data_IF_622635297521
#
_entry.id   IF_622635297521
#
_cell.length_a   1.000
_cell.length_b   1.000
_cell.length_c   1.000
_cell.angle_alpha   90.00
_cell.angle_beta   90.00
_cell.angle_gamma   90.00
#
_symmetry.space_group_name_H-M   'P 1'
#
loop_
_entity.id
_entity.type
_entity.pdbx_description
1 polymer ?
#
# COMPACT_ATOMS: atom_id res chain seq x y z
N UNK A 1 7.72 -7.44 0.56
CA UNK A 1 7.37 -6.81 -0.51
C UNK A 1 8.17 -7.57 -2.01
N UNK A 2 9.74 -7.61 -1.46
CA UNK A 2 10.15 -9.00 -2.47
C UNK A 2 9.30 -10.03 -3.35
N UNK A 3 9.15 -10.63 -1.76
CA UNK A 3 8.43 -12.22 -1.98
C UNK A 3 6.93 -12.12 -2.93
N UNK A 4 6.15 -10.67 -2.95
CA UNK A 4 5.28 -10.60 -3.27
C UNK A 4 5.09 -10.69 -5.00
N UNK A 5 6.43 -9.88 -5.50
CA UNK A 5 7.12 -10.15 -6.77
C UNK A 5 7.89 -11.34 -7.09
N UNK A 6 7.20 -12.10 -6.10
CA UNK A 6 7.92 -13.64 -6.70
C UNK A 6 9.73 -13.47 -6.39
N UNK A 7 10.20 -13.01 -5.43
CA UNK A 7 11.83 -13.05 -5.17
C UNK A 7 12.22 -13.34 -3.85
N UNK A 8 13.09 -13.87 -3.72
CA UNK A 8 13.42 -13.98 -2.31
C UNK A 8 14.69 -13.22 -1.93
N UNK A 9 15.76 -12.59 -2.70
CA UNK A 9 16.66 -11.74 -2.57
C UNK A 9 16.81 -10.49 -4.09
N UNK A 10 17.36 -9.43 -3.54
CA UNK A 10 17.11 -8.45 -4.73
C UNK A 10 18.24 -8.70 -6.21
N UNK A 11 17.68 -8.45 -7.04
CA UNK A 11 18.38 -9.22 -8.80
C UNK A 11 19.74 -8.36 -8.75
N UNK A 12 21.09 -8.97 -8.78
CA UNK A 12 22.30 -8.53 -8.96
C UNK A 12 22.00 -8.03 -10.85
N UNK A 13 21.50 -6.38 -11.21
CA UNK A 13 21.28 -6.34 -12.36
C UNK A 13 22.82 -5.52 -12.93
N UNK A 14 23.58 -5.50 -14.12
CA UNK A 14 24.05 -4.23 -14.38
C UNK A 14 23.66 -2.68 -14.00
N UNK A 15 24.52 -1.97 -13.77
CA UNK A 15 23.97 -0.43 -13.72
C UNK A 15 23.57 -0.11 -14.89
N UNK A 16 22.78 0.71 -14.89
CA UNK A 16 22.07 1.60 -16.13
C UNK A 16 21.44 1.07 -17.23
N UNK A 17 21.21 -0.09 -16.86
CA UNK A 17 20.42 -1.01 -17.65
C UNK A 17 18.65 -0.83 -17.34
N UNK A 18 18.56 -0.68 -16.30
CA UNK A 18 16.67 -0.25 -15.57
C UNK A 18 17.19 0.99 -15.89
N UNK A 19 17.48 2.35 -15.60
CA UNK A 19 17.85 3.50 -16.01
C UNK A 19 17.12 3.48 -17.17
N UNK A 20 17.72 2.91 -18.70
CA UNK A 20 17.87 3.00 -20.09
C UNK A 20 16.54 2.78 -19.61
N UNK A 21 15.86 1.54 -19.67
CA UNK A 21 14.48 1.00 -19.86
C UNK A 21 13.59 1.69 -19.60
N UNK A 22 13.66 3.11 -18.18
CA UNK A 22 12.91 3.23 -17.18
C UNK A 22 12.42 4.88 -18.34
N UNK A 23 13.53 5.20 -18.59
CA UNK A 23 13.95 6.49 -19.97
C UNK A 23 12.81 6.28 -21.14
N UNK A 24 12.77 4.71 -21.72
CA UNK A 24 12.09 4.55 -22.61
C UNK A 24 10.65 4.39 -22.74
N UNK A 25 10.33 3.84 -21.44
CA UNK A 25 9.18 3.57 -20.62
C UNK A 25 8.19 4.90 -20.41
N UNK A 26 8.71 5.86 -19.79
CA UNK A 26 8.85 6.82 -19.51
C UNK A 26 8.18 7.90 -20.71
N UNK A 27 8.85 7.89 -22.35
CA UNK A 27 8.64 8.84 -22.55
C UNK A 27 7.64 7.89 -23.99
N UNK A 28 6.90 6.55 -24.04
CA UNK A 28 5.78 5.98 -24.64
C UNK A 28 4.81 5.64 -23.15
N UNK A 29 4.73 5.49 -22.15
CA UNK A 29 3.47 5.96 -21.26
C UNK A 29 2.61 7.38 -21.67
N UNK A 30 3.62 8.24 -21.26
CA UNK A 30 3.31 9.85 -21.61
C UNK A 30 2.36 10.21 -22.69
N UNK A 31 2.35 9.30 -24.06
CA UNK A 31 2.05 9.38 -25.17
C UNK A 31 0.52 8.88 -25.10
N UNK A 32 0.85 7.26 -23.76
CA UNK A 32 -0.67 6.83 -23.82
C UNK A 32 -1.41 6.92 -23.12
N UNK A 33 -1.55 7.98 -22.51
CA UNK A 33 -2.82 8.82 -21.81
C UNK A 33 -3.46 8.59 -20.38
N UNK A 34 -2.09 8.03 -19.76
CA UNK A 34 -2.91 7.27 -18.52
C UNK A 34 -2.11 8.06 -17.42
N UNK A 35 -2.98 9.42 -17.35
CA UNK A 35 -2.55 10.32 -16.09
C UNK A 35 -2.91 9.53 -14.45
N UNK A 36 -1.89 8.96 -13.66
CA UNK A 36 -2.07 8.80 -12.72
C UNK A 36 -3.02 9.04 -11.55
N UNK A 37 -3.97 8.42 -11.84
CA UNK A 37 -5.59 8.93 -10.82
C UNK A 37 -4.92 8.96 -9.22
N UNK A 38 -3.99 9.32 -8.76
CA UNK A 38 -4.29 9.33 -7.36
C UNK A 38 -3.99 10.79 -6.76
N UNK A 39 -5.14 10.83 -6.64
CA UNK A 39 -5.11 12.23 -5.27
C UNK A 39 -4.38 11.78 -3.95
N UNK A 40 -2.93 11.72 -4.24
CA UNK A 40 -2.23 11.63 -3.12
C UNK A 40 -1.44 13.29 -2.91
N UNK A 41 -1.43 13.68 -1.59
CA UNK A 41 -0.81 14.86 -1.63
C UNK A 41 0.68 14.97 -2.44
N UNK A 42 1.43 16.02 -2.73
CA UNK A 42 2.45 16.00 -3.28
C UNK A 42 3.62 16.62 -1.84
N UNK A 43 4.11 15.06 -1.57
CA UNK A 43 4.58 15.05 0.01
C UNK A 43 6.19 14.12 0.31
N UNK A 44 7.32 15.04 0.72
CA UNK A 44 8.62 14.23 0.79
C UNK A 44 8.48 12.90 1.15
N UNK A 45 9.45 11.78 0.09
CA UNK A 45 9.51 10.14 0.68
C UNK A 45 10.11 10.23 2.09
N UNK A 46 9.86 11.17 2.89
CA UNK A 46 10.46 10.80 4.70
C UNK A 46 9.52 11.43 5.40
N UNK A 47 8.17 11.78 4.48
CA UNK A 47 6.84 11.92 5.48
C UNK A 47 6.14 10.88 5.22
N UNK A 48 5.52 10.19 6.46
CA UNK A 48 4.13 9.86 6.49
C UNK A 48 2.50 10.49 6.57
N UNK A 49 2.21 10.08 5.35
CA UNK A 49 0.70 10.92 5.42
C UNK A 49 -0.54 9.90 6.44
N UNK A 50 -0.75 11.28 7.58
CA UNK A 50 -1.71 10.29 8.68
C UNK A 50 -3.47 11.42 7.94
N UNK A 51 -4.42 10.14 8.00
CA UNK A 51 -5.63 10.48 7.56
C UNK A 51 -6.62 9.39 8.72
N UNK A 52 -7.11 10.17 9.87
CA UNK A 52 -8.20 10.11 10.54
C UNK A 52 -9.81 9.83 9.63
N UNK A 53 -10.09 8.70 9.22
CA UNK A 53 -11.31 8.73 9.15
C UNK A 53 -12.53 7.84 10.09
N UNK A 54 -12.83 8.77 10.50
CA UNK A 54 -13.52 8.44 12.27
C UNK A 54 -12.63 7.60 12.92
N UNK A 55 -12.88 6.51 13.58
CA UNK A 55 -11.69 5.88 14.76
C UNK A 55 -10.78 4.79 13.87
N UNK A 56 -10.50 5.02 12.48
CA UNK A 56 -9.66 4.15 11.72
C UNK A 56 -8.59 5.15 11.27
N UNK A 57 -7.00 5.06 11.97
CA UNK A 57 -6.10 6.00 11.47
C UNK A 57 -5.12 5.19 10.35
N UNK A 58 -5.51 6.07 8.86
CA UNK A 58 -4.79 5.39 7.86
C UNK A 58 -3.46 6.00 7.99
N UNK A 59 -2.33 5.61 7.71
CA UNK A 59 -0.81 5.91 7.37
C UNK A 59 -0.32 5.59 6.27
N UNK A 60 -0.44 6.60 5.12
CA UNK A 60 -0.25 6.28 3.68
C UNK A 60 1.66 6.48 3.46
N UNK A 61 2.42 5.89 3.45
CA UNK A 61 4.04 6.29 3.27
C UNK A 61 4.12 6.02 1.46
N UNK A 62 4.99 7.39 1.36
CA UNK A 62 5.45 7.79 -0.05
C UNK A 62 6.47 7.31 -0.25
N UNK A 63 6.66 5.91 -1.27
CA UNK A 63 7.54 5.23 -1.42
C UNK A 63 8.34 5.09 -3.11
N UNK A 64 9.33 5.81 -2.95
CA UNK A 64 10.38 5.74 -4.14
C UNK A 64 11.20 4.48 -4.85
N UNK A 65 11.54 3.83 -5.59
CA UNK A 65 12.42 2.93 -5.81
C UNK A 65 13.21 3.33 -5.08
N UNK A 66 14.27 4.52 -5.43
CA UNK A 66 15.59 4.70 -4.81
C UNK A 66 15.41 4.83 -3.04
N UNK A 67 14.77 5.16 -2.55
CA UNK A 67 14.61 4.96 -1.04
C UNK A 67 14.25 3.38 -0.65
N UNK A 68 14.14 2.65 -1.59
CA UNK A 68 14.57 1.14 -1.46
C UNK A 68 15.50 0.48 -1.86
N UNK A 69 16.28 1.23 -2.46
CA UNK A 69 17.86 0.77 -3.30
C UNK A 69 17.35 0.18 -4.57
N UNK A 70 16.19 -0.02 -5.24
CA UNK A 70 15.60 -0.62 -6.34
C UNK A 70 15.50 -0.04 -7.69
N UNK A 71 16.46 0.81 -7.80
CA UNK A 71 16.26 1.71 -9.20
C UNK A 71 16.92 1.25 -9.75
N UNK A 72 18.00 0.08 -9.27
CA UNK A 72 19.35 -0.19 -10.37
C UNK A 72 18.49 -1.86 -11.50
N UNK A 73 17.21 -2.02 -10.84
CA UNK A 73 16.70 -3.36 -11.04
C UNK A 73 14.89 -3.01 -11.57
N UNK A 74 14.31 -2.25 -10.92
CA UNK A 74 13.14 -2.27 -10.97
C UNK A 74 12.72 -0.46 -12.08
N UNK A 75 12.06 -0.93 -12.92
CA UNK A 75 11.65 0.01 -14.39
C UNK A 75 10.57 1.02 -13.46
N UNK A 76 9.26 0.04 -13.29
CA UNK A 76 8.21 0.59 -12.79
C UNK A 76 7.34 -0.28 -11.72
N UNK A 77 6.34 0.48 -10.47
CA UNK A 77 6.29 2.27 -10.66
C UNK A 77 8.04 2.74 -10.11
N UNK A 78 8.30 3.73 -10.57
CA UNK A 78 8.91 4.50 -9.81
C UNK A 78 8.74 5.19 -8.52
N UNK A 79 7.53 5.58 -7.99
CA UNK A 79 6.64 5.84 -6.65
C UNK A 79 5.62 4.90 -6.69
N UNK A 80 5.22 4.32 -5.65
CA UNK A 80 4.54 4.11 -4.90
C UNK A 80 3.68 4.21 -3.26
N UNK A 81 2.60 4.24 -3.04
CA UNK A 81 1.90 4.36 -1.59
C UNK A 81 2.03 2.99 -1.57
N UNK A 82 2.23 2.95 -0.10
CA UNK A 82 1.85 1.86 0.85
C UNK A 82 0.88 2.53 2.34
N UNK A 83 -0.14 1.79 2.56
CA UNK A 83 -0.70 2.30 3.63
C UNK A 83 -1.07 1.30 4.40
N UNK A 84 -0.68 1.35 5.98
CA UNK A 84 -0.87 0.71 7.00
C UNK A 84 -2.22 1.08 7.72
N UNK A 85 -3.31 0.54 8.29
CA UNK A 85 -4.32 0.77 8.89
C UNK A 85 -4.05 0.21 10.34
N UNK A 86 -4.37 1.18 11.49
CA UNK A 86 -4.32 1.34 12.59
C UNK A 86 -5.49 1.88 13.27
N UNK A 87 -6.14 0.84 14.49
CA UNK A 87 -7.65 1.75 15.31
C UNK A 87 -8.39 1.15 14.69
N UNK A 88 -9.68 1.14 15.76
CA UNK A 88 -11.24 0.38 15.95
C UNK A 88 -11.10 -0.74 16.73
N UNK A 89 -11.64 -0.79 17.64
CA UNK A 89 -11.47 -2.09 18.44
C UNK A 89 -13.62 -1.92 18.51
N UNK A 90 -13.78 -2.87 17.76
CA UNK A 90 -15.12 -3.08 17.89
C UNK A 90 -15.59 -4.02 19.45
N UNK A 91 -16.48 -3.23 19.79
CA UNK A 91 -17.07 -4.48 20.49
C UNK A 91 -17.89 -5.36 20.25
N UNK A 92 -17.93 -6.87 20.31
CA UNK A 92 -18.94 -7.99 19.99
C UNK A 92 -20.03 -7.61 20.66
N UNK A 93 -21.28 -6.95 19.94
CA UNK A 93 -22.57 -6.71 21.13
C UNK A 93 -23.64 -7.99 20.62
N UNK A 94 -23.18 -8.96 22.16
CA UNK A 94 -24.59 -9.78 22.26
C UNK A 94 -25.60 -9.66 21.45
N UNK A 95 -26.12 -10.54 20.41
CA UNK A 95 -26.85 -11.21 19.73
C UNK A 95 -28.16 -9.82 19.44
N UNK A 96 -27.85 -9.14 18.40
CA UNK A 96 -28.78 -8.41 17.80
C UNK A 96 -29.34 -8.90 17.13
N UNK A 97 -30.74 -9.29 16.48
CA UNK A 97 -31.05 -10.21 15.86
C UNK A 97 -32.09 -9.17 14.59
N UNK A 98 -31.15 -8.03 14.48
CA UNK A 98 -31.67 -7.07 13.55
C UNK A 98 -30.43 -6.53 12.96
N UNK A 99 -29.78 -6.73 11.30
CA UNK A 99 -29.18 -6.05 10.84
C UNK A 99 -29.56 -4.73 10.60
N UNK A 100 -29.26 -3.79 10.99
CA UNK A 100 -29.28 -2.10 10.54
C UNK A 100 -28.70 -1.30 11.63
N UNK A 101 -27.84 -1.32 12.62
CA UNK A 101 -27.02 -0.43 13.13
C UNK A 101 -25.99 -0.27 12.93
N UNK A 102 -25.06 0.56 12.42
CA UNK A 102 -23.88 1.01 12.25
C UNK A 102 -22.86 0.16 13.50
N UNK A 103 -21.87 -0.38 13.64
CA UNK A 103 -21.56 -0.55 14.88
C UNK A 103 -20.49 0.55 15.32
N UNK A 104 -20.80 1.13 16.79
CA UNK A 104 -19.72 2.15 17.13
C UNK A 104 -18.43 1.83 17.42
N UNK A 105 -17.87 2.07 16.30
CA UNK A 105 -16.41 1.91 16.93
C UNK A 105 -16.11 2.83 17.87
N UNK A 106 -15.62 2.73 18.50
CA UNK A 106 -14.66 3.66 19.63
C UNK A 106 -13.05 3.47 20.08
N UNK A 107 -12.64 4.90 19.90
CA UNK A 107 -11.10 5.19 20.29
C UNK A 107 -10.70 4.72 21.73
N UNK A 108 -10.10 3.41 21.63
CA UNK A 108 -9.48 3.46 22.80
C UNK A 108 -8.68 4.08 23.10
N UNK A 109 -8.94 4.92 24.40
CA UNK A 109 -8.12 5.54 25.28
C UNK A 109 -8.10 3.99 26.44
N UNK A 110 -7.12 3.57 26.36
CA UNK A 110 -6.64 2.15 27.56
C UNK A 110 -6.61 2.78 28.84
N UNK A 111 -8.38 2.54 29.44
CA UNK A 111 -8.46 2.36 30.78
C UNK A 111 -9.69 1.65 30.54
N UNK A 112 -9.84 0.38 30.68
CA UNK A 112 -10.45 -0.87 31.27
C UNK A 112 -10.30 -2.05 31.28
N UNK A 113 -10.09 -2.96 31.89
CA UNK A 113 -10.23 -4.24 32.15
C UNK A 113 -11.22 -4.87 31.38
N UNK A 114 -11.08 -5.22 30.43
CA UNK A 114 -12.07 -6.81 30.20
C UNK A 114 -11.57 -7.17 28.52
N UNK A 115 -10.98 -8.28 29.08
CA UNK A 115 -10.21 -9.36 27.90
C UNK A 115 -11.57 -10.45 27.56
N UNK A 116 -12.67 -9.52 26.34
CA UNK A 116 -13.27 -10.22 25.36
C UNK A 116 -13.10 -10.21 24.55
N UNK A 117 -12.42 -10.83 23.56
CA UNK A 117 -12.27 -10.96 21.88
C UNK A 117 -12.88 -9.39 21.40
N UNK A 118 -11.72 -8.34 21.64
CA UNK A 118 -11.86 -7.07 20.50
C UNK A 118 -11.17 -8.15 19.21
N UNK A 119 -12.29 -7.56 18.49
CA UNK A 119 -11.43 -7.24 16.79
C UNK A 119 -11.55 -6.19 15.96
N UNK A 120 -10.56 -5.94 15.25
CA UNK A 120 -10.23 -5.07 14.42
C UNK A 120 -10.89 -4.91 13.58
N UNK A 121 -11.39 -3.53 13.52
CA UNK A 121 -12.58 -3.48 12.55
C UNK A 121 -12.49 -2.54 11.11
N UNK A 122 -10.95 -1.96 11.35
CA UNK A 122 -10.43 -0.98 10.58
C UNK A 122 -10.12 -2.15 9.40
N UNK A 123 -10.78 -2.05 7.74
CA UNK A 123 -10.79 -3.01 7.49
C UNK A 123 -9.51 -2.03 6.31
N UNK A 124 -8.62 -2.77 5.47
CA UNK A 124 -7.80 -2.05 4.19
C UNK A 124 -8.28 -2.51 2.83
N UNK A 125 -8.58 -1.23 2.02
CA UNK A 125 -8.59 -1.51 0.67
C UNK A 125 -7.67 -2.39 -0.43
N UNK A 126 -7.49 -3.06 -0.82
CA UNK A 126 -6.39 -3.14 -2.04
C UNK A 126 -6.27 -2.97 -3.15
N UNK A 127 -5.46 -2.82 -3.86
CA UNK A 127 -5.46 -2.39 -5.08
C UNK A 127 -4.36 -3.26 -6.02
N UNK A 128 -4.34 -3.92 -6.66
CA UNK A 128 -3.26 -4.11 -7.87
C UNK A 128 -2.51 -3.66 -8.55
N UNK A 129 -1.09 -3.73 -8.03
CA UNK A 129 -0.38 -2.55 -8.15
C UNK A 129 0.74 -2.84 -9.56
N UNK A 130 1.10 -2.77 -11.00
CA UNK A 130 1.62 -3.33 -11.71
C UNK A 130 3.60 -2.81 -11.79
N UNK A 131 4.15 -4.30 -11.17
CA UNK A 131 5.36 -3.69 -11.03
C UNK A 131 6.46 -4.52 -12.53
N UNK A 132 6.66 -4.20 -12.84
CA UNK A 132 8.14 -4.09 -14.19
C UNK A 132 9.56 -4.03 -13.55
N UNK A 133 10.54 -5.05 -13.64
CA UNK A 133 11.58 -5.52 -12.80
C UNK A 133 12.30 -6.25 -13.90
N UNK A 134 13.65 -6.29 -13.87
CA UNK A 134 14.50 -7.01 -14.80
C UNK A 134 15.21 -8.21 -13.45
N UNK A 135 14.73 -9.29 -13.90
CA UNK A 135 15.27 -10.59 -13.54
C UNK A 135 16.80 -11.29 -14.15
N UNK A 136 17.86 -11.00 -13.17
CA UNK A 136 18.93 -11.75 -14.14
C UNK A 136 18.44 -13.13 -15.05
N UNK A 137 17.57 -13.82 -14.55
CA UNK A 137 17.70 -14.97 -15.66
C UNK A 137 16.10 -15.01 -16.60
N UNK A 138 15.37 -14.06 -16.68
CA UNK A 138 14.08 -13.88 -17.27
C UNK A 138 14.13 -12.45 -18.13
N UNK A 139 15.04 -11.57 -17.63
CA UNK A 139 14.92 -10.12 -18.37
C UNK A 139 14.06 -9.44 -17.89
N UNK A 140 13.31 -9.24 -18.81
CA UNK A 140 11.73 -8.13 -18.30
C UNK A 140 10.66 -9.15 -17.74
N UNK A 141 10.02 -8.56 -16.57
CA UNK A 141 9.55 -9.51 -16.12
C UNK A 141 8.46 -8.34 -15.63
N UNK A 142 7.26 -8.89 -15.51
CA UNK A 142 5.85 -8.03 -14.88
C UNK A 142 5.10 -8.55 -13.99
N UNK A 143 4.76 -8.42 -13.09
CA UNK A 143 3.92 -9.00 -11.75
C UNK A 143 2.76 -7.99 -11.07
N UNK A 144 1.65 -7.81 -10.86
CA UNK A 144 1.05 -7.31 -10.24
C UNK A 144 0.74 -7.77 -8.58
N UNK A 145 1.00 -6.62 -8.28
CA UNK A 145 1.38 -6.70 -6.46
C UNK A 145 0.25 -5.99 -5.74
N UNK A 146 -0.71 -6.85 -4.76
CA UNK A 146 -1.33 -6.71 -3.94
C UNK A 146 -0.90 -5.56 -3.09
N UNK A 147 -1.77 -4.01 -3.08
CA UNK A 147 -1.20 -3.34 -2.13
C UNK A 147 -2.69 -2.66 -1.24
N UNK A 148 -2.14 -2.07 -0.16
CA UNK A 148 -3.28 -1.40 0.54
C UNK A 148 -3.14 -0.20 0.10
N UNK A 149 -4.22 0.55 -0.03
CA UNK A 149 -4.62 1.53 -0.71
C UNK A 149 -5.25 2.42 0.42
N UNK A 150 -6.62 2.24 1.06
CA UNK A 150 -7.58 3.13 1.98
C UNK A 150 -7.56 2.03 3.15
N UNK A 151 -7.93 3.06 4.22
CA UNK A 151 -8.25 2.04 5.46
C UNK A 151 -10.19 2.89 5.46
N UNK A 152 -10.82 2.05 5.62
CA UNK A 152 -12.43 1.83 5.89
C UNK A 152 -12.68 1.12 7.32
N UNK A 153 -13.30 1.79 8.24
CA UNK A 153 -14.05 1.02 8.78
C UNK A 153 -15.11 0.50 8.88
N UNK A 154 -15.26 -1.00 8.99
CA UNK A 154 -16.48 -1.88 8.41
C UNK A 154 -17.22 -1.90 10.07
N UNK A 155 -18.46 -2.31 9.87
CA UNK A 155 -19.35 -3.02 10.04
C UNK A 155 -19.14 -4.49 10.26
#
# INVERSE_FOLDING_TARGET
MLQAMGMEVEPHIPAGRAAALRHLWGHHLMNLGGKPSSQHPNISSDEAFLTRKLNCTEISYRVTINDLGWDSWVIHPELFFYTDCMGCLCAQGVNVTSATQPEICRVGLSTFQHQEQQTNCCQVTTSLTPFAYLDPGSGLMLRSVEMNQECLCGP
#
